data_IF_950053519183
#
_entry.id   IF_950053519183
#
_cell.length_a   1.000
_cell.length_b   1.000
_cell.length_c   1.000
_cell.angle_alpha   90.00
_cell.angle_beta   90.00
_cell.angle_gamma   90.00
#
_symmetry.space_group_name_H-M   'P 1'
#
loop_
_entity.id
_entity.type
_entity.pdbx_description
1 polymer ?
#
# COMPACT_ATOMS: atom_id res chain seq x y z
N UNK A 1 3.45 13.55 6.87
CA UNK A 1 2.83 14.53 6.08
C UNK A 1 1.76 14.11 5.14
N UNK A 2 0.35 14.70 5.68
CA UNK A 2 -0.73 14.44 3.83
C UNK A 2 -0.37 15.64 3.47
N UNK A 3 0.11 15.60 1.93
CA UNK A 3 0.29 16.92 0.92
C UNK A 3 -0.66 16.29 -0.08
N UNK A 4 -0.64 17.70 -0.47
CA UNK A 4 -1.61 17.63 -1.95
C UNK A 4 -1.16 18.47 -3.03
N UNK A 5 -1.03 17.79 -4.08
CA UNK A 5 -0.44 19.25 -5.36
C UNK A 5 -1.48 20.03 -5.70
N UNK A 6 -1.92 20.89 -5.85
CA UNK A 6 -3.15 22.00 -6.35
C UNK A 6 -2.38 22.21 -7.58
N UNK A 7 -3.56 21.93 -8.37
CA UNK A 7 -3.02 21.75 -10.26
C UNK A 7 -3.28 23.42 -10.18
N UNK A 8 -4.46 23.80 -9.84
CA UNK A 8 -4.56 25.34 -10.09
C UNK A 8 -3.71 26.18 -9.97
N UNK A 9 -2.51 26.69 -9.10
CA UNK A 9 -1.70 26.97 -8.38
C UNK A 9 -0.37 26.63 -8.69
N UNK A 10 -0.55 25.43 -9.05
CA UNK A 10 1.24 24.41 -8.97
C UNK A 10 1.77 24.30 -7.62
N UNK A 11 1.12 24.36 -6.76
CA UNK A 11 1.64 24.66 -5.13
C UNK A 11 1.48 23.30 -4.51
N UNK A 12 1.98 22.74 -3.35
CA UNK A 12 2.14 21.74 -2.36
C UNK A 12 1.45 22.19 -1.50
N UNK A 13 0.34 21.78 -0.38
CA UNK A 13 -0.40 22.40 0.17
C UNK A 13 -0.59 20.75 1.32
N UNK A 14 -0.43 21.02 2.56
CA UNK A 14 -0.18 20.58 3.86
C UNK A 14 -1.64 20.36 4.42
N UNK A 15 -1.65 19.39 4.84
CA UNK A 15 -3.20 19.29 5.30
C UNK A 15 -3.15 18.46 6.86
N UNK A 16 -2.13 17.59 7.12
CA UNK A 16 -1.85 17.05 8.43
C UNK A 16 -0.45 16.50 8.61
N UNK A 17 -0.18 16.79 9.47
CA UNK A 17 1.04 15.81 10.25
C UNK A 17 0.55 14.76 11.45
N UNK A 18 1.22 13.91 10.48
CA UNK A 18 0.68 12.43 11.53
C UNK A 18 1.89 12.37 12.61
N UNK A 19 1.95 11.89 13.58
CA UNK A 19 2.40 11.63 14.23
C UNK A 19 2.89 10.24 14.52
N UNK A 20 2.34 9.27 14.07
CA UNK A 20 2.13 7.98 13.75
C UNK A 20 2.19 7.31 12.33
N UNK A 21 2.71 6.32 11.94
CA UNK A 21 2.85 5.52 10.98
C UNK A 21 0.80 5.42 10.49
N UNK A 22 0.94 6.06 9.07
CA UNK A 22 -0.52 5.89 8.73
C UNK A 22 -1.36 4.49 8.17
N UNK A 23 -2.30 3.88 7.97
CA UNK A 23 -2.70 2.83 7.73
C UNK A 23 -1.74 2.03 6.57
N UNK A 24 -1.61 2.75 5.48
CA UNK A 24 -1.59 2.41 4.31
C UNK A 24 -0.02 2.43 4.07
N UNK A 25 0.99 3.15 5.51
CA UNK A 25 2.11 2.97 4.92
C UNK A 25 3.19 1.74 4.54
N UNK A 26 2.54 0.59 4.54
CA UNK A 26 2.78 -0.78 4.35
C UNK A 26 3.47 -1.04 2.95
N UNK A 27 2.91 0.28 1.82
CA UNK A 27 3.44 0.35 0.86
C UNK A 27 5.10 0.37 0.92
N UNK A 28 5.84 1.32 1.67
CA UNK A 28 7.00 1.82 1.97
C UNK A 28 7.75 0.30 2.77
N UNK A 29 7.14 -0.02 3.29
CA UNK A 29 8.05 -2.19 3.77
C UNK A 29 7.68 -2.48 2.63
N UNK A 30 6.87 -2.63 1.56
CA UNK A 30 6.90 -3.07 0.70
C UNK A 30 7.76 -2.84 -0.59
N UNK A 31 8.42 -1.58 -0.67
CA UNK A 31 9.43 -1.08 -1.17
C UNK A 31 10.82 -1.53 -1.01
N UNK A 32 10.82 -2.04 0.53
CA UNK A 32 12.31 -2.87 1.16
C UNK A 32 12.55 -2.14 2.41
N UNK A 33 11.72 -1.09 2.71
CA UNK A 33 11.66 0.02 4.09
C UNK A 33 11.43 -0.59 4.94
N UNK A 34 11.25 -0.88 6.06
CA UNK A 34 10.97 -1.03 7.09
C UNK A 34 10.99 0.31 8.35
N UNK A 35 10.10 1.19 8.24
CA UNK A 35 9.33 2.21 8.75
C UNK A 35 10.28 1.97 10.68
N UNK A 36 9.35 1.39 10.64
CA UNK A 36 9.35 0.63 12.13
C UNK A 36 10.64 0.39 12.64
N UNK A 37 11.16 -0.48 12.05
CA UNK A 37 12.84 -1.07 11.60
C UNK A 37 13.58 0.11 12.39
N UNK A 38 13.71 1.04 11.20
CA UNK A 38 14.44 2.42 10.80
C UNK A 38 14.35 3.05 12.51
N UNK A 39 13.10 3.10 12.91
CA UNK A 39 13.37 3.79 14.35
C UNK A 39 13.22 3.29 15.58
N UNK A 40 13.62 2.22 15.43
CA UNK A 40 14.16 1.30 16.21
C UNK A 40 15.75 1.23 16.31
N UNK A 41 16.30 1.41 15.10
CA UNK A 41 17.72 1.45 14.93
C UNK A 41 18.51 2.39 15.04
N UNK A 42 17.88 3.39 14.81
CA UNK A 42 17.90 4.88 15.12
C UNK A 42 18.12 5.46 16.69
N UNK A 43 16.47 5.20 17.04
CA UNK A 43 16.48 5.79 18.23
C UNK A 43 16.72 5.17 19.33
N UNK A 44 16.19 3.62 19.68
CA UNK A 44 16.69 2.78 20.23
C UNK A 44 18.52 2.05 20.16
N UNK A 45 18.88 1.48 19.29
CA UNK A 45 20.16 1.38 18.87
C UNK A 45 21.23 2.44 18.50
N UNK A 46 20.90 3.59 18.38
CA UNK A 46 21.76 4.77 18.37
C UNK A 46 22.43 4.73 16.89
N UNK A 47 22.32 4.04 16.30
CA UNK A 47 23.00 3.72 14.40
C UNK A 47 22.38 5.33 13.70
N UNK A 48 23.75 5.62 13.30
CA UNK A 48 23.26 6.62 12.09
C UNK A 48 22.99 5.87 11.02
N UNK A 49 21.68 6.16 10.05
CA UNK A 49 21.07 5.51 9.10
C UNK A 49 21.48 6.53 7.90
N UNK A 50 22.13 5.68 6.91
CA UNK A 50 21.87 6.43 5.64
C UNK A 50 20.69 6.99 5.00
N UNK A 51 20.59 8.61 4.01
CA UNK A 51 19.72 8.74 3.16
C UNK A 51 19.06 7.65 1.82
N UNK A 52 18.35 6.96 2.12
CA UNK A 52 17.97 5.78 1.13
C UNK A 52 16.64 6.00 0.38
N UNK A 53 16.65 6.03 -0.83
CA UNK A 53 15.50 6.38 -1.62
C UNK A 53 14.72 5.16 -2.28
N UNK A 54 14.38 4.91 -2.48
CA UNK A 54 12.90 3.91 -2.88
C UNK A 54 13.00 4.07 -4.66
N UNK A 55 13.63 3.07 -5.31
CA UNK A 55 14.14 3.24 -6.74
C UNK A 55 13.01 2.26 -7.67
N UNK A 56 13.11 1.10 -6.90
CA UNK A 56 11.65 0.36 -7.53
C UNK A 56 10.47 0.57 -7.39
N UNK A 57 9.48 0.38 -8.58
CA UNK A 57 8.44 0.21 -8.52
C UNK A 57 7.77 -0.63 -7.86
N UNK A 58 6.58 -1.55 -7.21
CA UNK A 58 5.68 -2.24 -6.58
C UNK A 58 4.28 -1.82 -6.67
N UNK A 59 3.66 -2.71 -6.82
CA UNK A 59 2.08 -2.89 -6.09
C UNK A 59 1.66 -2.90 -4.93
N UNK A 60 0.95 -2.09 -4.27
CA UNK A 60 0.13 -2.08 -3.35
C UNK A 60 -1.05 -2.57 -3.33
N UNK A 61 -1.92 -3.51 -3.10
CA UNK A 61 -3.02 -3.78 -2.89
C UNK A 61 -3.89 -4.40 -1.91
N UNK A 62 -4.74 -3.92 -1.71
CA UNK A 62 -5.57 -4.68 -0.51
C UNK A 62 -6.97 -4.94 -1.22
N UNK A 63 -7.53 -4.72 -2.55
CA UNK A 63 -8.03 -5.71 -3.15
C UNK A 63 -8.24 -6.91 -3.70
N UNK A 64 -9.45 -7.67 -4.34
CA UNK A 64 -8.94 -8.94 -4.88
C UNK A 64 -8.31 -8.19 -6.41
N UNK A 65 -7.65 -9.17 -7.03
CA UNK A 65 -7.03 -9.75 -7.97
C UNK A 65 -7.89 -8.95 -8.88
N UNK A 66 -9.16 -9.43 -9.24
CA UNK A 66 -10.42 -9.61 -9.89
C UNK A 66 -10.85 -8.02 -9.91
N UNK A 67 -11.49 -8.27 -8.73
CA UNK A 67 -11.74 -6.73 -8.69
C UNK A 67 -11.00 -5.20 -9.17
N UNK A 68 -9.91 -5.14 -9.21
CA UNK A 68 -8.81 -4.09 -9.67
C UNK A 68 -8.98 -4.20 -11.26
N UNK A 69 -8.46 -5.57 -11.80
CA UNK A 69 -8.86 -6.20 -13.22
C UNK A 69 -9.77 -5.56 -13.96
N UNK A 70 -11.15 -5.61 -13.29
CA UNK A 70 -12.61 -5.23 -13.54
C UNK A 70 -12.70 -3.65 -13.48
N UNK A 71 -11.88 -3.19 -12.41
CA UNK A 71 -12.47 -1.42 -12.51
C UNK A 71 -11.35 -0.45 -13.12
N UNK A 72 -10.26 -0.90 -12.94
CA UNK A 72 -9.02 -0.32 -13.65
C UNK A 72 -9.71 0.03 -15.38
N UNK A 73 -9.74 1.51 -15.56
CA UNK A 73 -10.51 2.14 -17.03
C UNK A 73 -9.32 1.54 -18.01
N UNK A 74 -7.84 2.49 -17.29
CA UNK A 74 -6.98 2.75 -18.57
C UNK A 74 -5.84 1.56 -18.74
N UNK A 75 -5.57 1.15 -20.00
CA UNK A 75 -5.14 -0.11 -20.22
C UNK A 75 -3.32 -0.16 -19.75
N UNK A 76 -2.91 0.97 -20.22
CA UNK A 76 -1.55 1.61 -19.19
C UNK A 76 -1.29 0.71 -17.77
N UNK A 77 -2.36 1.24 -17.07
CA UNK A 77 -2.57 0.70 -15.79
C UNK A 77 -2.23 -0.67 -15.57
N UNK A 78 -3.31 -1.49 -16.03
CA UNK A 78 -3.80 -2.64 -16.56
C UNK A 78 -2.55 -3.54 -17.07
N UNK A 79 -1.67 -3.14 -17.81
CA UNK A 79 -0.52 -3.77 -18.30
C UNK A 79 0.19 -3.61 -17.07
N UNK A 80 0.91 -2.46 -16.48
CA UNK A 80 1.67 -1.87 -15.43
C UNK A 80 1.43 -3.19 -14.60
N UNK A 81 -0.07 -3.46 -14.03
CA UNK A 81 -0.21 -4.21 -12.79
C UNK A 81 0.28 -5.44 -13.15
N UNK A 82 -0.39 -6.23 -14.23
CA UNK A 82 -0.05 -7.40 -15.65
C UNK A 82 1.58 -7.99 -14.93
N UNK A 83 2.38 -6.78 -15.38
CA UNK A 83 3.85 -6.68 -15.36
C UNK A 83 4.42 -6.92 -13.73
N UNK A 84 4.13 -5.83 -12.85
CA UNK A 84 4.21 -6.41 -11.67
C UNK A 84 4.02 -7.34 -10.48
N UNK A 85 2.78 -7.50 -11.18
CA UNK A 85 1.98 -9.36 -11.24
C UNK A 85 3.05 -10.45 -10.80
N UNK A 86 3.34 -10.23 -12.36
CA UNK A 86 4.67 -11.31 -13.03
C UNK A 86 5.30 -11.43 -12.20
N UNK A 87 6.56 -10.30 -12.12
CA UNK A 87 7.74 -9.87 -11.15
C UNK A 87 7.69 -10.28 -9.79
N UNK A 88 5.98 -10.59 -9.05
CA UNK A 88 5.95 -11.20 -7.87
C UNK A 88 6.12 -9.82 -7.07
N UNK A 89 6.54 -8.42 -7.74
CA UNK A 89 6.38 -7.20 -7.42
C UNK A 89 4.98 -6.76 -6.75
N UNK A 90 4.34 -7.46 -5.89
CA UNK A 90 3.15 -7.08 -5.15
C UNK A 90 3.10 -7.16 -3.50
N UNK A 91 2.77 -6.18 -2.96
CA UNK A 91 2.54 -6.51 -1.54
C UNK A 91 0.90 -6.48 -1.18
N UNK A 92 0.61 -7.12 0.16
CA UNK A 92 -0.59 -7.13 0.20
C UNK A 92 -0.63 -6.71 2.25
N UNK A 93 -1.13 -5.90 2.87
CA UNK A 93 -0.78 -5.49 4.10
C UNK A 93 -2.13 -6.63 4.95
N UNK A 94 -3.32 -6.88 3.94
CA UNK A 94 -3.73 -7.57 4.77
C UNK A 94 -3.79 -9.25 5.05
N UNK A 95 -3.19 -9.82 4.16
CA UNK A 95 -2.71 -11.02 4.33
C UNK A 95 -0.98 -11.00 4.30
N UNK A 96 -0.96 -11.29 5.58
CA UNK A 96 0.70 -10.99 6.01
C UNK A 96 1.09 -12.45 5.77
N UNK A 97 2.35 -12.80 6.17
CA UNK A 97 2.79 -14.46 6.01
C UNK A 97 3.41 -14.62 7.93
N UNK A 98 2.85 -15.14 7.99
CA UNK A 98 3.36 -15.36 9.85
C UNK A 98 1.96 -14.74 11.03
N UNK A 99 1.00 -14.04 10.43
CA UNK A 99 0.50 -13.99 11.43
C UNK A 99 -0.83 -14.59 11.29
N UNK A 100 -1.34 -15.62 11.83
CA UNK A 100 -2.36 -16.88 11.06
C UNK A 100 -3.25 -17.34 12.61
N UNK A 101 -4.29 -16.60 12.76
CA UNK A 101 -4.52 -16.91 13.75
C UNK A 101 -6.15 -17.16 12.51
N UNK A 102 -6.98 -18.62 13.24
CA UNK A 102 -8.10 -18.90 12.28
C UNK A 102 -9.60 -18.20 11.88
N UNK A 103 -9.86 -17.33 12.96
CA UNK A 103 -10.53 -16.25 13.26
C UNK A 103 -10.39 -15.02 12.52
N UNK A 104 -8.99 -14.54 12.97
CA UNK A 104 -8.87 -13.64 11.76
C UNK A 104 -8.56 -13.50 10.74
N UNK A 105 -7.92 -14.62 10.01
CA UNK A 105 -8.28 -15.03 8.19
C UNK A 105 -9.32 -15.28 7.72
N UNK A 106 -10.52 -15.95 8.43
CA UNK A 106 -11.91 -16.30 7.94
C UNK A 106 -11.92 -14.78 7.80
N UNK A 107 -12.22 -13.51 8.92
CA UNK A 107 -12.52 -12.54 8.47
C UNK A 107 -12.05 -11.74 7.28
N UNK A 108 -10.83 -12.06 7.63
CA UNK A 108 -9.98 -11.17 6.47
C UNK A 108 -10.90 -11.93 5.15
N UNK A 109 -10.78 -12.90 4.57
CA UNK A 109 -11.11 -13.51 3.59
C UNK A 109 -12.72 -13.03 3.05
N UNK A 110 -13.35 -13.31 4.23
CA UNK A 110 -14.97 -12.56 4.35
C UNK A 110 -15.25 -11.01 3.39
N UNK A 111 -14.30 -10.03 4.55
CA UNK A 111 -14.27 -8.80 3.77
C UNK A 111 -13.10 -8.54 2.50
N UNK A 112 -12.45 -9.25 1.96
CA UNK A 112 -12.00 -9.64 1.00
C UNK A 112 -12.99 -9.93 -0.18
N UNK A 113 -13.50 -10.79 0.18
CA UNK A 113 -14.58 -11.09 -0.75
C UNK A 113 -15.77 -10.01 -0.76
N UNK A 114 -16.37 -9.20 0.28
CA UNK A 114 -17.19 -8.56 0.03
C UNK A 114 -16.82 -7.19 -0.63
N UNK A 115 -15.12 -6.99 -1.07
CA UNK A 115 -15.12 -6.19 -1.76
C UNK A 115 -15.67 -6.11 -3.75
N UNK A 116 -15.93 -6.77 -4.00
CA UNK A 116 -16.92 -7.38 -5.26
C UNK A 116 -18.30 -7.08 -5.32
N UNK A 117 -18.92 -7.07 -3.82
CA UNK A 117 -20.15 -6.21 -4.03
C UNK A 117 -20.47 -4.55 -3.75
N UNK A 118 -19.04 -4.49 -2.98
CA UNK A 118 -18.61 -3.19 -2.86
C UNK A 118 -18.66 -1.97 -3.75
N UNK A 119 -17.73 -2.60 -4.95
CA UNK A 119 -17.37 -1.83 -6.06
C UNK A 119 -18.20 -2.00 -6.97
N UNK A 120 -18.99 -3.30 -7.14
CA UNK A 120 -20.12 -3.22 -7.46
C UNK A 120 -21.09 -1.68 -6.98
N UNK A 121 -21.78 -2.01 -6.25
CA UNK A 121 -22.27 -0.63 -5.89
C UNK A 121 -21.95 0.73 -5.89
N UNK A 122 -20.85 1.01 -5.99
CA UNK A 122 -20.37 2.28 -5.92
C UNK A 122 -19.48 2.78 -7.19
N UNK A 123 -19.00 1.55 -8.12
CA UNK A 123 -18.08 2.04 -9.29
C UNK A 123 -18.95 1.61 -10.61
N UNK A 124 -20.53 1.54 -10.58
CA UNK A 124 -21.05 0.47 -11.86
C UNK A 124 -21.82 1.55 -12.59
#
# INVERSE_FOLDING_TARGET
FDIKYDRRDGKYRFFEINTRQGRSNYYVTGSGFNVAKYVVEEYVYGKELPLELAKEEHLWMTVPKAVAFKYIKEEENREKMRRLLKEKKMVNPVFKRGDFKPRRYLAMVKNHLRQFGNFKKYYS
#
